data_IF_042936437324
#
_entry.id   IF_042936437324
#
_cell.length_a   1.000
_cell.length_b   1.000
_cell.length_c   1.000
_cell.angle_alpha   90.00
_cell.angle_beta   90.00
_cell.angle_gamma   90.00
#
_symmetry.space_group_name_H-M   'P 1'
#
loop_
_entity.id
_entity.type
_entity.pdbx_description
1 polymer ?
#
# COMPACT_ATOMS: atom_id res chain seq x y z
N UNK A 1 22.77 2.84 24.67
CA UNK A 1 21.40 2.14 25.18
C UNK A 1 20.15 2.57 24.38
N UNK A 2 19.38 2.09 23.51
CA UNK A 2 17.82 2.34 22.93
C UNK A 2 16.94 2.11 23.85
N UNK A 3 15.95 3.54 23.78
CA UNK A 3 14.96 3.69 24.67
C UNK A 3 14.20 2.88 23.85
N UNK A 4 13.61 1.70 24.35
CA UNK A 4 12.32 0.99 23.89
C UNK A 4 10.85 2.52 24.34
N UNK A 5 11.27 3.18 22.98
CA UNK A 5 9.70 4.11 22.31
C UNK A 5 8.53 2.63 22.54
N UNK A 6 7.67 3.36 23.66
CA UNK A 6 6.71 2.74 23.58
C UNK A 6 5.71 1.77 23.13
N UNK A 7 5.76 0.68 23.40
CA UNK A 7 4.70 -0.11 22.77
C UNK A 7 3.52 -0.17 23.07
N UNK A 8 2.51 1.06 21.72
CA UNK A 8 1.58 1.22 21.92
C UNK A 8 0.96 -0.17 21.83
N UNK A 9 -0.01 -0.60 22.67
CA UNK A 9 -1.19 -2.22 22.79
C UNK A 9 -1.55 -2.66 21.05
N UNK A 10 -1.05 -3.34 20.35
CA UNK A 10 -1.24 -4.01 18.92
C UNK A 10 -2.21 -4.13 19.31
N UNK A 11 -3.27 -2.82 19.04
CA UNK A 11 -4.87 -3.30 18.23
C UNK A 11 -5.13 -4.15 17.28
N UNK A 12 -6.10 -5.19 17.59
CA UNK A 12 -6.73 -5.96 17.06
C UNK A 12 -5.76 -7.02 16.04
N UNK A 13 -5.03 -6.35 15.08
CA UNK A 13 -4.10 -7.18 14.21
C UNK A 13 -2.88 -6.02 13.16
N UNK A 14 -1.66 -7.17 13.07
CA UNK A 14 -0.69 -6.45 12.73
C UNK A 14 0.02 -7.31 11.96
N UNK A 15 1.08 -6.56 10.68
CA UNK A 15 2.14 -7.57 9.55
C UNK A 15 3.68 -7.15 9.92
N UNK A 16 4.29 -8.47 10.70
CA UNK A 16 5.39 -8.36 11.04
C UNK A 16 6.33 -9.08 9.80
N UNK A 17 7.42 -8.29 10.00
CA UNK A 17 8.85 -9.00 8.76
C UNK A 17 9.92 -9.36 10.07
N UNK A 18 10.57 -10.67 10.05
CA UNK A 18 11.39 -10.79 11.36
C UNK A 18 12.94 -11.93 10.70
N UNK A 19 13.63 -10.66 10.58
CA UNK A 19 14.96 -10.74 9.59
C UNK A 19 14.72 -11.35 8.45
N UNK A 20 13.98 -10.31 7.69
CA UNK A 20 13.59 -10.77 6.33
C UNK A 20 14.47 -10.42 5.44
N UNK A 21 15.13 -11.17 4.57
CA UNK A 21 16.76 -10.75 3.39
C UNK A 21 16.04 -11.48 2.91
N UNK A 22 16.83 -10.74 1.28
CA UNK A 22 16.42 -11.41 -0.22
C UNK A 22 18.07 -11.26 -0.99
N UNK A 23 18.39 -12.34 -1.43
CA UNK A 23 19.12 -12.76 -2.10
C UNK A 23 19.12 -12.70 -3.68
N UNK A 24 19.75 -11.81 -4.47
CA UNK A 24 20.19 -11.73 -6.12
C UNK A 24 21.07 -12.30 -6.71
N UNK A 25 21.05 -13.13 -7.29
CA UNK A 25 22.36 -13.57 -8.15
C UNK A 25 23.74 -13.19 -7.21
N UNK A 26 23.64 -14.00 -6.17
CA UNK A 26 25.00 -14.19 -5.15
C UNK A 26 24.97 -13.20 -3.93
N UNK A 27 24.46 -11.87 -4.64
CA UNK A 27 24.63 -10.18 -3.49
C UNK A 27 23.00 -10.70 -2.54
N UNK A 28 23.53 -9.56 -1.49
CA UNK A 28 22.27 -9.75 -0.91
C UNK A 28 21.95 -8.08 -1.08
N UNK A 29 20.62 -8.36 -1.47
CA UNK A 29 20.04 -7.18 -1.69
C UNK A 29 19.27 -6.77 -0.15
N UNK A 30 18.39 -7.41 0.19
CA UNK A 30 18.19 -6.50 1.50
C UNK A 30 18.82 -7.75 2.89
N UNK A 31 19.10 -7.18 3.83
CA UNK A 31 19.68 -8.00 4.98
C UNK A 31 19.07 -7.62 6.33
N UNK A 32 18.24 -8.45 7.09
CA UNK A 32 18.08 -8.06 8.58
C UNK A 32 17.04 -7.26 8.83
N UNK A 33 16.11 -7.02 8.11
CA UNK A 33 15.09 -6.31 7.57
C UNK A 33 13.81 -6.86 8.99
N UNK A 34 13.61 -6.12 9.92
CA UNK A 34 12.79 -6.27 10.93
C UNK A 34 11.68 -4.79 11.04
N UNK A 35 10.50 -5.32 10.31
CA UNK A 35 9.40 -4.34 10.59
C UNK A 35 7.90 -4.39 10.87
N UNK A 36 7.27 -3.78 11.91
CA UNK A 36 6.74 -4.02 12.24
C UNK A 36 4.67 -2.90 12.09
N UNK A 37 3.96 -3.20 10.94
CA UNK A 37 3.24 -2.66 11.02
C UNK A 37 1.84 -2.79 11.13
N UNK A 38 1.17 -1.66 11.80
CA UNK A 38 0.11 -2.03 12.78
C UNK A 38 -1.17 -1.97 11.45
N UNK A 39 -2.39 -2.17 11.79
CA UNK A 39 -3.48 -2.24 10.82
C UNK A 39 -4.06 -0.26 10.89
N UNK A 40 -4.76 -0.32 9.81
CA UNK A 40 -5.04 0.93 9.53
C UNK A 40 -3.55 1.83 9.40
N UNK A 41 -2.12 1.47 9.45
CA UNK A 41 -0.95 2.30 9.23
C UNK A 41 -0.72 2.52 7.72
N UNK A 42 -0.51 3.65 7.56
CA UNK A 42 0.17 3.75 5.71
C UNK A 42 1.57 4.01 6.24
N UNK A 43 2.78 3.22 6.04
CA UNK A 43 4.02 2.90 6.18
C UNK A 43 4.61 3.80 4.80
N UNK A 44 5.52 4.71 4.44
CA UNK A 44 6.07 5.02 3.48
C UNK A 44 7.23 4.25 3.46
N UNK A 45 8.28 3.48 1.99
CA UNK A 45 9.22 3.36 2.19
C UNK A 45 10.23 4.34 0.87
N UNK A 46 11.06 5.03 1.82
CA UNK A 46 11.90 5.78 1.16
C UNK A 46 13.33 5.65 0.78
N UNK A 47 14.10 5.74 -0.26
CA UNK A 47 15.29 5.07 -0.34
C UNK A 47 15.59 4.80 -1.65
N UNK A 48 17.51 5.51 -2.34
CA UNK A 48 17.97 5.65 -2.96
C UNK A 48 17.82 4.51 -4.47
N UNK A 49 17.93 4.71 -5.35
CA UNK A 49 17.79 3.89 -6.65
C UNK A 49 18.99 2.28 -6.13
N UNK A 50 18.25 1.31 -6.48
CA UNK A 50 18.88 0.37 -6.30
C UNK A 50 18.58 -0.21 -4.91
N UNK A 51 18.25 0.73 -3.62
CA UNK A 51 18.19 0.25 -2.16
C UNK A 51 17.29 -0.95 -2.09
N UNK A 52 16.42 -1.19 -3.01
CA UNK A 52 16.30 -2.61 -2.73
C UNK A 52 14.55 -2.56 -2.18
N UNK A 53 13.67 -1.43 -2.75
CA UNK A 53 12.29 -0.95 -2.26
C UNK A 53 11.46 -2.02 -2.96
N UNK A 54 11.72 -2.11 -4.55
CA UNK A 54 11.21 -2.82 -5.25
C UNK A 54 10.94 -4.28 -4.87
N UNK A 55 12.31 -4.77 -4.39
CA UNK A 55 13.11 -6.17 -3.86
C UNK A 55 12.24 -6.82 -2.88
N UNK A 56 11.99 -5.36 -1.69
CA UNK A 56 11.13 -5.94 -0.65
C UNK A 56 9.59 -6.65 -0.92
N UNK A 57 9.00 -5.33 -1.77
CA UNK A 57 7.68 -5.73 -2.37
C UNK A 57 7.30 -6.92 -2.88
N UNK A 58 8.37 -7.03 -3.86
CA UNK A 58 8.34 -8.13 -4.46
C UNK A 58 8.35 -9.70 -3.92
N UNK A 59 9.55 -9.62 -2.53
CA UNK A 59 9.54 -10.54 -1.72
C UNK A 59 8.58 -10.73 -1.20
N UNK A 60 7.75 -10.23 -0.30
CA UNK A 60 6.86 -9.84 0.38
C UNK A 60 5.33 -10.59 -0.48
N UNK A 61 5.15 -10.75 -1.30
CA UNK A 61 4.22 -11.04 -2.55
C UNK A 61 4.65 -12.66 -2.56
N UNK A 62 5.73 -12.87 -2.73
CA UNK A 62 6.24 -14.13 -2.98
C UNK A 62 6.88 -14.25 -4.44
N UNK A 63 7.59 -13.33 -5.15
CA UNK A 63 7.36 -13.06 -6.79
C UNK A 63 9.26 -13.37 -6.26
N UNK A 64 9.62 -13.27 -5.20
CA UNK A 64 11.19 -13.78 -4.86
C UNK A 64 11.84 -14.43 -3.77
N UNK A 65 12.22 -15.46 -3.64
CA UNK A 65 12.75 -16.35 -2.36
C UNK A 65 12.98 -15.03 -1.81
N UNK A 66 12.94 -15.52 -0.44
CA UNK A 66 13.55 -14.58 1.06
C UNK A 66 13.95 -15.41 2.35
N UNK A 67 14.66 -15.41 3.49
CA UNK A 67 14.74 -15.98 4.17
C UNK A 67 14.14 -15.14 4.94
N UNK A 68 14.10 -15.37 6.62
CA UNK A 68 13.35 -14.90 7.93
C UNK A 68 11.95 -15.15 7.69
N UNK A 69 11.02 -14.26 8.60
CA UNK A 69 9.62 -14.69 8.41
C UNK A 69 8.80 -13.59 8.11
N UNK A 70 7.64 -13.50 7.14
CA UNK A 70 6.32 -12.56 7.02
C UNK A 70 5.60 -13.36 8.01
N UNK A 71 4.93 -12.36 8.75
CA UNK A 71 3.68 -12.98 9.37
C UNK A 71 2.60 -12.13 9.59
N UNK A 72 1.20 -12.05 9.78
CA UNK A 72 -0.28 -11.57 9.91
C UNK A 72 -0.60 -12.05 11.77
N UNK A 73 -0.42 -11.40 12.14
CA UNK A 73 -1.04 -11.62 13.41
C UNK A 73 -2.60 -10.73 13.71
N UNK A 74 -3.73 -11.26 14.10
CA UNK A 74 -5.05 -10.65 14.27
C UNK A 74 -5.42 -11.84 15.32
N UNK A 75 -6.21 -10.35 15.79
CA UNK A 75 -6.67 -10.74 17.73
C UNK A 75 -6.43 -11.63 18.42
N UNK A 76 -4.83 -11.12 18.80
CA UNK A 76 -3.91 -12.03 20.03
C UNK A 76 -3.32 -13.28 19.56
N UNK A 77 -4.06 -13.87 18.54
CA UNK A 77 -3.86 -15.18 18.24
C UNK A 77 -2.76 -15.21 17.20
N UNK A 78 -1.46 -15.65 18.21
CA UNK A 78 0.35 -15.67 17.44
C UNK A 78 -0.15 -15.78 16.15
N UNK A 79 -0.76 -16.79 15.68
CA UNK A 79 -0.54 -17.44 14.15
C UNK A 79 -1.87 -17.75 13.62
N UNK A 80 -2.37 -16.63 12.64
CA UNK A 80 -3.42 -16.96 11.54
C UNK A 80 -2.85 -17.87 10.82
N UNK A 81 -4.08 -19.07 10.76
CA UNK A 81 -3.61 -20.17 10.38
C UNK A 81 -4.03 -19.60 8.44
N UNK A 82 -4.23 -18.78 8.56
CA UNK A 82 -4.80 -18.25 6.76
C UNK A 82 -3.64 -17.65 6.46
N UNK A 83 -3.24 -17.82 4.61
CA UNK A 83 -2.05 -16.98 4.32
C UNK A 83 -2.80 -15.33 4.41
N UNK A 84 -1.16 -14.81 4.66
CA UNK A 84 -2.03 -12.93 4.51
C UNK A 84 -2.24 -13.13 3.25
N UNK A 85 -3.40 -11.90 2.90
CA UNK A 85 -3.99 -11.71 1.47
C UNK A 85 -3.04 -10.12 1.26
N UNK A 86 -2.58 -10.15 0.23
CA UNK A 86 -1.72 -8.99 -0.31
C UNK A 86 -1.94 -8.24 -1.38
N UNK A 87 -2.64 -7.08 -1.37
CA UNK A 87 -3.03 -6.36 -3.04
C UNK A 87 -1.68 -5.61 -3.89
N UNK A 88 -1.68 -6.29 -4.68
CA UNK A 88 -0.36 -5.42 -4.95
C UNK A 88 -0.35 -4.29 -6.11
N UNK A 89 0.19 -3.26 -6.10
CA UNK A 89 0.06 -2.18 -7.60
C UNK A 89 1.65 -2.10 -8.00
N UNK A 90 1.89 -2.30 -8.83
CA UNK A 90 3.38 -2.06 -9.58
C UNK A 90 3.68 -1.19 -10.45
N UNK A 91 5.00 -0.60 -10.26
CA UNK A 91 5.05 1.11 -10.85
C UNK A 91 5.13 0.64 -12.07
N UNK A 92 5.57 -0.39 -12.92
CA UNK A 92 5.04 -0.21 -14.42
C UNK A 92 4.28 -1.30 -14.82
N UNK A 93 3.14 -0.84 -15.55
CA UNK A 93 2.27 -1.66 -16.13
C UNK A 93 2.33 -1.47 -17.61
N UNK A 94 3.32 -2.22 -18.13
CA UNK A 94 3.28 -2.22 -19.13
C UNK A 94 1.79 -2.76 -20.35
N UNK A 95 1.55 -2.14 -21.00
CA UNK A 95 0.17 -2.38 -21.25
C UNK A 95 0.43 -2.29 -23.20
N UNK A 96 0.23 -3.52 -23.57
CA UNK A 96 0.22 -2.90 -25.22
C UNK A 96 -0.79 -2.11 -25.86
N UNK A 97 -0.51 -1.18 -26.29
CA UNK A 97 -0.60 -0.21 -27.05
C UNK A 97 -2.14 -0.76 -28.05
N UNK A 98 -1.28 -1.71 -28.86
CA UNK A 98 -2.03 -2.70 -29.90
C UNK A 98 -3.53 -3.50 -28.99
N UNK A 99 -3.66 -4.11 -27.78
CA UNK A 99 -4.39 -4.64 -27.20
C UNK A 99 -5.83 -4.34 -27.01
N UNK A 100 -6.78 -5.45 -27.40
CA UNK A 100 -7.85 -4.79 -27.66
C UNK A 100 -8.85 -4.47 -25.70
N UNK A 101 -7.48 -5.62 -24.90
CA UNK A 101 -8.38 -5.61 -23.70
C UNK A 101 -8.61 -4.45 -23.19
N UNK A 102 -9.77 -4.80 -22.73
CA UNK A 102 -10.80 -3.77 -21.65
C UNK A 102 -10.73 -3.90 -20.35
N UNK A 103 -10.87 -2.44 -19.19
CA UNK A 103 -11.10 -2.69 -18.29
C UNK A 103 -11.74 -4.14 -17.65
N UNK A 104 -12.92 -4.21 -18.14
CA UNK A 104 -13.79 -5.64 -17.46
C UNK A 104 -13.60 -6.66 -17.98
N UNK A 105 -12.35 -6.96 -19.24
CA UNK A 105 -11.94 -8.16 -19.49
C UNK A 105 -10.96 -8.35 -18.68
N UNK A 106 -9.81 -7.45 -17.44
CA UNK A 106 -8.56 -7.49 -16.78
C UNK A 106 -9.54 -7.82 -15.27
N UNK A 107 -10.70 -7.46 -15.33
CA UNK A 107 -11.22 -7.71 -14.00
C UNK A 107 -11.88 -9.18 -14.30
N UNK A 108 -12.66 -9.63 -15.25
CA UNK A 108 -12.92 -10.97 -15.30
C UNK A 108 -12.10 -11.89 -15.32
N UNK A 109 -10.75 -11.76 -16.13
CA UNK A 109 -9.43 -12.65 -16.12
C UNK A 109 -9.31 -12.99 -14.54
N UNK A 110 -9.58 -12.07 -13.26
CA UNK A 110 -8.82 -12.14 -12.66
C UNK A 110 -10.19 -13.21 -11.31
N UNK A 111 -11.32 -12.39 -11.77
CA UNK A 111 -12.88 -12.92 -10.76
C UNK A 111 -13.42 -14.38 -11.29
N UNK A 112 -12.70 -15.07 -12.37
CA UNK A 112 -13.53 -15.92 -13.13
C UNK A 112 -12.68 -16.98 -13.93
N UNK A 113 -12.80 -18.03 -13.66
CA UNK A 113 -11.93 -18.98 -14.61
C UNK A 113 -12.94 -19.20 -16.02
N UNK A 114 -14.10 -18.82 -16.21
CA UNK A 114 -15.18 -18.49 -17.34
C UNK A 114 -14.40 -17.84 -18.59
N UNK A 115 -14.43 -18.39 -19.82
CA UNK A 115 -13.69 -18.63 -20.55
C UNK A 115 -14.48 -16.89 -21.52
N UNK A 116 -13.38 -16.11 -21.21
CA UNK A 116 -13.54 -14.17 -22.21
C UNK A 116 -14.50 -14.28 -23.07
N UNK A 117 -13.95 -15.97 -24.12
CA UNK A 117 -14.92 -15.18 -25.63
C UNK A 117 -16.58 -15.91 -25.90
N UNK A 118 -17.33 -16.77 -24.45
CA UNK A 118 -18.31 -16.51 -24.22
C UNK A 118 -18.62 -15.57 -23.91
N UNK A 119 -18.22 -14.82 -23.27
CA UNK A 119 -18.95 -12.96 -23.22
C UNK A 119 -18.94 -12.64 -21.81
N UNK A 120 -19.63 -11.86 -20.81
CA UNK A 120 -18.99 -11.23 -19.52
C UNK A 120 -20.32 -11.67 -18.90
N UNK A 121 -20.21 -12.37 -17.67
CA UNK A 121 -21.42 -12.27 -16.86
C UNK A 121 -22.17 -11.08 -16.52
N UNK A 122 -23.18 -10.89 -15.99
CA UNK A 122 -24.01 -9.87 -15.78
C UNK A 122 -23.16 -9.74 -13.93
N UNK A 123 -23.02 -10.26 -13.63
CA UNK A 123 -22.98 -10.77 -12.14
C UNK A 123 -21.48 -9.91 -12.26
N UNK A 124 -20.57 -10.30 -12.90
CA UNK A 124 -18.96 -9.83 -13.38
C UNK A 124 -18.98 -8.50 -13.65
N UNK A 125 -20.10 -8.14 -14.41
CA UNK A 125 -19.92 -6.44 -14.96
C UNK A 125 -20.20 -5.46 -13.70
N UNK A 126 -21.16 -5.85 -13.23
CA UNK A 126 -21.80 -5.55 -11.30
C UNK A 126 -20.90 -5.46 -10.63
N UNK A 127 -20.12 -6.63 -10.19
CA UNK A 127 -18.91 -6.81 -9.50
C UNK A 127 -17.84 -5.67 -9.55
N UNK A 128 -17.00 -5.68 -10.79
CA UNK A 128 -16.51 -4.43 -11.84
C UNK A 128 -16.93 -3.15 -11.40
N UNK A 129 -18.04 -3.17 -11.84
CA UNK A 129 -18.30 -1.76 -11.33
C UNK A 129 -18.51 -1.27 -10.35
N UNK A 130 -18.75 -2.04 -8.94
CA UNK A 130 -19.10 -1.54 -7.90
C UNK A 130 -17.63 -1.83 -7.05
N UNK A 131 -16.29 -2.18 -7.80
CA UNK A 131 -15.21 -2.19 -7.59
C UNK A 131 -14.29 -0.62 -7.84
N UNK A 132 -14.73 -0.27 -9.31
CA UNK A 132 -14.30 0.71 -9.64
C UNK A 132 -15.05 1.98 -9.24
N UNK A 133 -16.18 1.91 -8.65
CA UNK A 133 -16.69 3.11 -7.93
C UNK A 133 -16.01 3.11 -6.56
N UNK A 134 -15.30 2.29 -6.18
CA UNK A 134 -14.56 2.62 -5.36
C UNK A 134 -13.35 3.52 -5.33
N UNK A 135 -12.96 3.34 -6.14
CA UNK A 135 -11.57 3.85 -6.67
C UNK A 135 -12.18 5.43 -7.89
N UNK A 136 -13.52 5.47 -7.67
CA UNK A 136 -13.99 6.77 -9.16
C UNK A 136 -13.39 6.07 -10.56
N UNK A 137 -13.60 5.60 -11.03
CA UNK A 137 -12.97 4.86 -11.84
C UNK A 137 -14.50 3.79 -12.21
N UNK A 138 -15.40 3.93 -12.54
CA UNK A 138 -16.76 3.05 -12.55
C UNK A 138 -16.97 3.60 -14.34
N UNK A 139 -16.90 4.49 -15.04
CA UNK A 139 -17.02 5.08 -16.04
C UNK A 139 -16.10 4.32 -17.16
N UNK A 140 -15.00 3.47 -16.55
CA UNK A 140 -14.07 3.04 -17.47
C UNK A 140 -14.08 1.79 -17.47
N UNK A 141 -14.63 1.62 -17.17
CA UNK A 141 -15.69 0.11 -17.19
C UNK A 141 -15.25 -0.90 -18.59
N UNK A 142 -16.09 -0.18 -19.35
CA UNK A 142 -15.71 -0.90 -21.27
C UNK A 142 -14.75 -0.37 -21.88
N UNK A 143 -13.66 0.32 -21.42
CA UNK A 143 -12.47 1.27 -22.00
C UNK A 143 -11.56 0.62 -21.93
N UNK A 144 -10.68 0.51 -23.50
CA UNK A 144 -9.63 -0.34 -23.59
C UNK A 144 -8.47 0.24 -22.62
N UNK A 145 -7.52 -0.77 -21.99
CA UNK A 145 -6.14 -0.28 -20.84
C UNK A 145 -5.64 0.62 -21.87
N UNK A 146 -5.13 0.77 -23.48
CA UNK A 146 -4.78 1.36 -24.12
C UNK A 146 -5.58 2.93 -24.33
N UNK A 147 -6.74 3.19 -24.03
CA UNK A 147 -7.05 4.52 -24.38
C UNK A 147 -7.02 5.02 -23.36
N UNK A 148 -6.99 4.35 -22.11
CA UNK A 148 -7.10 5.19 -20.68
C UNK A 148 -5.77 5.91 -20.01
N UNK A 149 -5.68 7.32 -19.42
CA UNK A 149 -4.64 7.69 -19.34
C UNK A 149 -3.72 7.06 -17.72
N UNK A 150 -2.30 7.08 -17.57
CA UNK A 150 -1.38 6.94 -16.41
C UNK A 150 -2.65 6.33 -15.30
N UNK A 151 -2.77 7.32 -14.84
CA UNK A 151 -3.76 8.18 -13.87
C UNK A 151 -5.15 7.22 -13.32
N UNK A 152 -5.52 7.03 -14.68
CA UNK A 152 -7.19 6.43 -14.30
C UNK A 152 -6.58 4.86 -14.44
N UNK A 153 -5.11 4.53 -15.08
CA UNK A 153 -5.20 3.11 -14.92
C UNK A 153 -4.64 2.72 -13.55
N UNK A 154 -4.09 3.86 -13.23
CA UNK A 154 -3.14 3.29 -11.49
C UNK A 154 -4.88 3.07 -10.73
N UNK A 155 -5.55 3.67 -10.88
CA UNK A 155 -6.79 3.72 -10.10
C UNK A 155 -7.65 2.33 -10.36
N UNK A 156 -7.47 2.01 -11.82
CA UNK A 156 -8.06 0.27 -12.64
C UNK A 156 -7.40 -0.74 -11.63
N UNK A 157 -6.18 -0.33 -11.32
CA UNK A 157 -5.26 -1.79 -10.49
C UNK A 157 -5.04 -1.26 -9.24
N UNK A 158 -5.53 0.00 -8.33
CA UNK A 158 -5.60 -0.29 -7.27
C UNK A 158 -7.56 -0.81 -6.85
N UNK A 159 -8.38 -0.74 -7.71
CA UNK A 159 -9.79 -1.30 -7.50
C UNK A 159 -9.15 -2.73 -8.10
N UNK A 160 -8.63 -3.33 -8.34
CA UNK A 160 -8.54 -4.74 -8.53
C UNK A 160 -7.54 -5.25 -7.74
N UNK A 161 -6.31 -4.45 -6.71
CA UNK A 161 -5.84 -5.17 -5.89
C UNK A 161 -6.39 -5.09 -4.45
N UNK A 162 -7.53 -4.54 -4.72
CA UNK A 162 -8.67 -4.17 -3.30
C UNK A 162 -9.72 -5.76 -3.70
N UNK A 163 -9.34 -6.63 -4.31
CA UNK A 163 -10.28 -8.13 -4.89
C UNK A 163 -9.50 -9.38 -5.12
N UNK A 164 -9.50 -10.17 -3.79
CA UNK A 164 -10.59 -9.68 -2.57
C UNK A 164 -9.78 -8.81 -1.61
N UNK A 165 -10.71 -8.33 -0.85
CA UNK A 165 -9.89 -7.14 0.10
C UNK A 165 -9.12 -7.46 1.05
N UNK A 166 -7.87 -7.29 0.66
CA UNK A 166 -6.67 -7.58 1.10
C UNK A 166 -6.25 -7.01 2.94
N UNK A 167 -5.70 -7.83 3.65
CA UNK A 167 -4.93 -7.50 4.99
C UNK A 167 -3.85 -6.08 4.49
N UNK A 168 -2.99 -6.27 3.86
CA UNK A 168 -2.00 -5.64 3.21
C UNK A 168 -1.65 -5.06 1.94
N UNK A 169 -1.90 -3.64 1.80
CA UNK A 169 -1.46 -3.09 0.49
C UNK A 169 -0.17 -2.87 -0.07
N UNK A 170 -0.04 -3.65 -0.80
CA UNK A 170 1.36 -2.95 -1.49
C UNK A 170 1.59 -1.89 -2.95
N UNK A 171 2.28 -1.13 -2.39
CA UNK A 171 1.70 0.25 -3.58
C UNK A 171 3.31 0.54 -4.09
N UNK A 172 3.51 0.11 -5.07
CA UNK A 172 4.99 0.72 -5.97
C UNK A 172 5.30 1.67 -6.66
N UNK A 173 5.57 2.71 -6.04
CA UNK A 173 5.65 4.02 -6.97
C UNK A 173 4.18 4.23 -7.63
N UNK A 174 3.18 4.20 -7.10
CA UNK A 174 1.90 3.79 -7.90
C UNK A 174 1.19 5.46 -8.75
N UNK A 175 2.16 6.74 -8.65
CA UNK A 175 1.90 8.15 -9.00
C UNK A 175 3.17 8.70 -10.04
N UNK A 176 3.69 7.54 -10.43
CA UNK A 176 5.14 7.75 -11.22
C UNK A 176 4.64 8.12 -12.64
N UNK A 177 4.52 9.24 -13.26
CA UNK A 177 4.23 10.26 -14.73
C UNK A 177 2.56 10.20 -14.12
N UNK A 178 2.38 10.39 -13.21
CA UNK A 178 1.08 11.33 -13.26
C UNK A 178 0.46 12.46 -13.19
N UNK A 179 -0.10 13.01 -13.66
CA UNK A 179 0.20 14.52 -13.08
C UNK A 179 -0.38 15.21 -11.57
N UNK A 180 0.00 16.33 -11.08
CA UNK A 180 -0.67 16.49 -10.21
C UNK A 180 -1.64 16.61 -9.24
N UNK A 181 -2.96 16.90 -10.06
CA UNK A 181 -4.18 16.56 -9.82
C UNK A 181 -5.21 15.19 -9.97
N UNK A 182 -4.08 14.30 -10.65
CA UNK A 182 -4.36 12.49 -10.67
C UNK A 182 -3.37 11.79 -9.30
N UNK A 183 -2.75 12.56 -8.83
CA UNK A 183 -1.77 12.18 -7.66
C UNK A 183 -2.40 12.41 -6.53
N UNK A 184 -3.05 13.73 -6.59
CA UNK A 184 -3.64 13.96 -5.62
C UNK A 184 -5.12 13.25 -4.90
N UNK A 185 -5.96 12.70 -6.51
CA UNK A 185 -6.96 12.19 -6.26
C UNK A 185 -6.57 10.86 -5.74
N UNK A 186 -4.97 10.21 -6.56
CA UNK A 186 -5.02 8.98 -5.96
C UNK A 186 -4.76 8.65 -4.24
N UNK A 187 -3.89 9.40 -3.89
CA UNK A 187 -3.25 9.48 -2.46
C UNK A 187 -5.03 9.40 -1.59
N UNK A 188 -5.70 10.61 -2.12
CA UNK A 188 -7.42 10.93 -1.54
C UNK A 188 -7.84 9.19 -1.30
N UNK A 189 -7.64 8.74 -2.50
CA UNK A 189 -8.49 7.72 -2.73
C UNK A 189 -7.78 6.18 -1.72
N UNK A 190 -6.49 6.39 -1.54
CA UNK A 190 -5.78 5.45 -0.98
C UNK A 190 -6.05 5.54 0.52
N UNK A 191 -5.85 7.15 1.20
CA UNK A 191 -6.65 7.36 2.47
C UNK A 191 -7.62 6.96 2.68
N UNK A 192 -8.86 7.48 1.66
CA UNK A 192 -10.09 6.88 2.25
C UNK A 192 -10.48 5.48 2.42
N UNK A 193 -10.06 4.65 1.58
CA UNK A 193 -9.92 3.22 1.37
C UNK A 193 -9.26 2.28 2.83
N UNK A 194 -7.95 2.86 3.21
CA UNK A 194 -7.04 2.53 4.29
C UNK A 194 -8.58 2.62 5.38
N UNK A 195 -9.08 3.89 5.49
CA UNK A 195 -9.94 4.34 6.43
C UNK A 195 -11.28 3.10 6.57
N UNK A 196 -11.75 3.22 5.52
CA UNK A 196 -12.79 2.02 5.16
C UNK A 196 -12.90 0.48 5.43
N UNK A 197 -11.62 0.31 4.69
CA UNK A 197 -11.27 -1.26 5.05
C UNK A 197 -10.23 -1.63 6.17
N UNK A 198 -9.49 -0.83 7.01
CA UNK A 198 -8.13 -1.26 8.30
C UNK A 198 -7.32 -0.86 7.42
N UNK A 199 -6.65 -0.95 6.11
CA UNK A 199 -6.28 -1.77 5.40
C UNK A 199 -4.75 -1.07 6.38
N UNK A 200 -3.58 -1.84 6.03
CA UNK A 200 -2.12 -1.77 6.28
C UNK A 200 -1.87 -1.16 4.82
N UNK A 201 -0.58 -0.06 4.78
CA UNK A 201 -0.76 0.18 3.58
C UNK A 201 1.45 0.18 3.42
N UNK A 202 1.96 -0.90 2.89
CA UNK A 202 2.98 -0.06 2.32
C UNK A 202 3.25 0.39 1.53
N UNK A 203 3.79 2.03 1.07
CA UNK A 203 4.02 2.75 -0.40
C UNK A 203 5.42 3.01 -0.30
N UNK A 204 5.80 2.39 -1.56
CA UNK A 204 7.25 3.03 -1.96
C UNK A 204 7.03 4.25 -2.82
N UNK A 205 7.78 5.45 -2.67
CA UNK A 205 7.91 6.40 -3.09
C UNK A 205 9.47 7.02 -3.49
N UNK A 206 9.21 8.04 -4.21
CA UNK A 206 10.13 8.71 -4.35
C UNK A 206 10.10 10.37 -4.39
N UNK A 207 9.17 10.71 -3.91
CA UNK A 207 8.41 11.74 -3.53
C UNK A 207 8.36 11.60 -2.38
N UNK A 208 9.34 12.90 -1.41
CA UNK A 208 9.28 12.86 -0.05
C UNK A 208 8.04 13.52 0.49
N UNK A 209 7.58 14.89 0.14
CA UNK A 209 6.59 15.63 0.53
C UNK A 209 5.75 14.83 0.05
N UNK A 210 4.88 14.10 -0.78
CA UNK A 210 4.16 13.33 -1.09
C UNK A 210 3.95 12.02 -0.07
N UNK A 211 5.02 11.54 0.37
CA UNK A 211 5.16 10.31 1.49
C UNK A 211 5.02 11.04 3.02
N UNK A 212 5.73 12.13 2.89
CA UNK A 212 5.25 12.84 4.27
C UNK A 212 4.00 13.39 4.51
N UNK A 213 3.10 13.55 3.21
CA UNK A 213 2.04 14.15 4.01
C UNK A 213 0.61 12.85 4.07
N UNK A 214 1.02 11.93 3.42
CA UNK A 214 0.09 10.53 3.47
C UNK A 214 0.39 9.75 4.13
N UNK A 215 1.41 9.29 4.70
CA UNK A 215 2.38 8.10 5.56
C UNK A 215 1.63 8.49 7.22
N UNK A 216 1.89 7.88 7.76
CA UNK A 216 2.01 7.83 9.30
C UNK A 216 3.10 7.23 9.98
N UNK A 217 4.41 6.76 9.10
CA UNK A 217 5.65 6.32 9.27
C UNK A 217 6.66 6.32 7.91
N UNK A 218 7.66 6.77 8.27
CA UNK A 218 8.39 6.44 6.72
C UNK A 218 10.02 5.72 7.58
N UNK A 219 10.31 5.22 6.57
CA UNK A 219 11.40 3.95 6.59
C UNK A 219 12.57 4.60 5.71
N UNK A 220 13.50 4.69 6.13
CA UNK A 220 14.69 4.86 5.01
C UNK A 220 15.35 3.95 5.30
N UNK A 221 15.46 2.63 4.20
CA UNK A 221 15.71 2.25 3.43
C UNK A 221 16.77 1.98 2.03
N UNK A 222 18.01 0.94 2.84
CA UNK A 222 19.16 0.73 2.17
C UNK A 222 19.89 -0.33 2.15
N UNK A 223 19.39 -1.53 1.66
CA UNK A 223 19.80 -2.89 2.05
C UNK A 223 19.41 -3.19 3.29
N UNK A 224 18.73 -2.24 4.30
CA UNK A 224 18.59 -2.68 5.82
C UNK A 224 17.72 -1.03 5.54
N UNK A 225 16.65 -1.11 7.03
CA UNK A 225 16.08 -0.05 7.76
C UNK A 225 17.41 0.78 8.25
N UNK A 226 17.25 1.78 7.61
CA UNK A 226 18.44 2.90 8.29
C UNK A 226 17.73 3.61 9.29
N UNK A 227 16.64 4.35 9.28
CA UNK A 227 16.21 4.82 10.17
C UNK A 227 14.24 4.37 9.89
N UNK A 228 13.71 4.45 11.05
CA UNK A 228 12.06 4.45 10.82
C UNK A 228 11.70 5.50 11.67
N UNK A 229 10.59 5.83 11.63
CA UNK A 229 9.41 7.15 12.94
C UNK A 229 8.66 8.00 11.91
N UNK A 230 8.45 9.11 12.49
CA UNK A 230 7.35 10.25 12.24
C UNK A 230 8.02 10.48 10.80
N UNK A 231 7.40 11.21 9.86
CA UNK A 231 7.75 11.33 8.62
C UNK A 231 8.69 12.71 9.20
N UNK A 232 8.35 13.48 10.10
CA UNK A 232 9.55 14.57 10.47
C UNK A 232 10.52 14.62 10.86
N UNK A 233 10.57 13.28 11.47
CA UNK A 233 11.54 13.05 12.67
C UNK A 233 12.74 11.99 11.73
N UNK A 234 12.27 11.26 10.57
CA UNK A 234 13.31 10.76 9.46
C UNK A 234 13.46 12.02 8.60
N UNK A 235 12.75 12.37 7.94
CA UNK A 235 13.21 13.72 7.21
C UNK A 235 14.17 14.55 7.47
N UNK A 236 14.39 14.91 8.94
CA UNK A 236 15.13 16.01 9.22
C UNK A 236 16.32 14.67 10.01
N UNK A 237 16.87 13.47 9.59
CA UNK A 237 17.81 12.75 10.25
C UNK A 237 18.58 12.78 9.14
N UNK A 238 20.06 13.28 10.38
CA UNK A 238 20.83 13.19 9.16
C UNK A 238 21.75 12.34 7.98
N UNK A 239 21.30 11.08 8.29
CA UNK A 239 21.03 9.97 6.95
C UNK A 239 20.27 10.29 6.30
N UNK A 240 19.61 11.10 5.80
CA UNK A 240 18.67 11.40 4.87
C UNK A 240 19.68 12.24 3.88
N UNK A 241 20.45 13.62 4.51
CA UNK A 241 21.56 13.94 4.08
C UNK A 241 22.77 13.05 3.66
N UNK A 242 23.43 11.89 4.62
CA UNK A 242 24.08 10.98 4.43
C UNK A 242 24.00 10.17 2.69
N UNK A 243 22.58 9.78 2.73
CA UNK A 243 21.85 8.81 1.70
C UNK A 243 21.91 9.34 -0.10
N UNK A 244 21.32 10.80 0.31
CA UNK A 244 20.44 11.48 -0.87
C UNK A 244 21.36 12.58 -1.14
N UNK A 245 22.95 12.95 -0.24
CA UNK A 245 23.33 14.30 -0.54
C UNK A 245 22.88 15.55 -0.44
N UNK A 246 21.26 15.78 0.00
CA UNK A 246 20.56 16.70 -0.29
C UNK A 246 19.88 16.69 1.90
N UNK A 247 18.83 17.22 2.47
CA UNK A 247 18.04 17.55 3.84
C UNK A 247 17.47 18.44 3.76
N UNK A 248 16.31 18.36 4.21
CA UNK A 248 15.20 18.76 4.20
C UNK A 248 15.34 19.79 5.34
N UNK A 249 15.05 21.26 5.25
CA UNK A 249 14.54 22.17 6.66
C UNK A 249 12.91 21.73 7.23
N UNK A 250 13.17 22.05 8.17
CA UNK A 250 11.72 21.98 9.18
C UNK A 250 10.67 22.23 8.72
N UNK A 251 10.96 23.61 7.95
CA UNK A 251 9.79 24.52 7.25
C UNK A 251 9.22 24.04 5.68
N UNK A 252 10.00 22.88 5.11
CA UNK A 252 9.74 22.50 4.16
C UNK A 252 9.26 20.89 3.87
N UNK A 253 8.81 20.59 5.27
CA UNK A 253 8.39 19.45 5.77
C UNK A 253 6.60 19.36 5.90
N UNK A 254 6.02 19.56 4.56
CA UNK A 254 4.46 19.24 4.48
C UNK A 254 3.72 18.83 5.88
N UNK A 255 2.74 19.66 6.54
CA UNK A 255 1.72 19.07 7.53
C UNK A 255 1.00 18.41 6.52
N UNK A 256 0.55 17.50 7.70
CA UNK A 256 -0.20 16.29 7.28
C UNK A 256 -1.72 16.63 6.64
N UNK A 257 -2.16 15.65 5.93
CA UNK A 257 -3.19 16.03 5.00
C UNK A 257 -4.81 16.12 6.07
N UNK A 258 -5.84 17.13 6.67
CA UNK A 258 -6.61 17.59 7.46
C UNK A 258 -7.62 16.24 7.21
N UNK A 259 -7.93 15.54 6.09
CA UNK A 259 -8.30 14.31 6.20
C UNK A 259 -8.01 13.09 7.36
N UNK A 260 -6.84 12.92 7.41
CA UNK A 260 -6.31 11.59 7.92
C UNK A 260 -6.37 12.00 9.47
N UNK A 261 -6.81 13.04 10.17
CA UNK A 261 -7.21 13.60 11.54
C UNK A 261 -8.46 12.99 11.57
N UNK A 262 -8.96 14.04 10.78
CA UNK A 262 -11.05 13.46 11.01
C UNK A 262 -11.27 12.39 10.86
N UNK A 263 -10.94 11.40 9.69
CA UNK A 263 -11.22 10.58 10.12
C UNK A 263 -10.89 9.39 11.45
N UNK A 264 -9.71 9.47 12.02
CA UNK A 264 -9.29 8.79 12.70
C UNK A 264 -10.46 9.10 13.92
N UNK A 265 -10.91 10.37 14.26
CA UNK A 265 -11.52 10.53 14.99
C UNK A 265 -13.11 9.94 15.43
N UNK A 266 -13.56 9.74 14.47
CA UNK A 266 -14.97 9.02 13.90
C UNK A 266 -14.61 7.64 13.85
N UNK A 267 -13.43 6.87 13.39
CA UNK A 267 -13.31 5.69 13.85
C UNK A 267 -13.46 5.08 15.04
N UNK A 268 -13.00 5.68 15.95
CA UNK A 268 -12.65 5.47 17.30
C UNK A 268 -13.53 5.72 18.69
N UNK A 269 -14.92 6.45 18.41
CA UNK A 269 -16.03 6.78 19.10
C UNK A 269 -16.54 5.21 19.07
N UNK A 270 -16.77 4.75 20.57
CA UNK A 270 -17.25 3.36 20.77
C UNK A 270 -18.85 4.16 20.57
N UNK A 271 -19.76 2.98 19.70
CA UNK A 271 -21.07 2.91 19.47
C UNK A 271 -21.88 3.56 20.59
N UNK A 272 -22.63 4.32 20.83
CA UNK A 272 -23.90 4.77 22.19
C UNK A 272 -24.79 3.91 22.32
N UNK A 273 -24.91 2.32 21.56
CA UNK A 273 -25.92 1.61 21.65
C UNK A 273 -25.35 0.14 22.23
N UNK A 274 -25.28 0.48 23.73
CA UNK A 274 -24.55 -0.90 24.82
C UNK A 274 -25.78 -0.30 25.71
N UNK A 275 -27.11 -1.08 25.38
CA UNK A 275 -27.82 -1.38 26.29
C UNK A 275 -29.45 -1.14 25.86
N UNK A 276 -29.83 -2.73 25.69
CA UNK A 276 -30.85 -3.33 26.25
C UNK A 276 -31.13 -4.91 26.43
N UNK A 277 -30.39 -5.45 26.96
CA UNK A 277 -31.06 -6.54 27.84
C UNK A 277 -32.70 -6.48 27.78
N UNK A 278 -33.19 -7.42 27.58
CA UNK A 278 -34.29 -7.74 26.94
C UNK A 278 -34.09 -9.53 28.34
N UNK A 279 -35.70 -9.72 29.14
CA UNK A 279 -35.32 -10.49 30.13
C UNK A 279 -36.04 -11.28 29.21
#
# INVERSE_FOLDING_TARGET
>A
MSNPASIRSCGDCCTRLVDFGVMLGGSAVLEHINLHMHCGELTAVIGPNGAGKTTLLRAMIGDLPHSGSLRFIHRGNLESAKPLRIGYVPQKLEIDNTSPTTVIDLFAATLTRWPLWLGQRASIRRKTRENLALVGADSLLDRKLAEISIGQLQRVFLALALIPVPELLLLDEPVSGVDRAGTELFYQTVSRMRTEFDLSILLVSHDFAAAARVADRILLLNRSILCDGQPRDVLLNPLIRQTFGFGFADTEIPDRHPLDHALRHEAHQPSPDGGRVLS
#
